data_IF_229224869579
#
_entry.id   IF_229224869579
#
_cell.length_a   1.000
_cell.length_b   1.000
_cell.length_c   1.000
_cell.angle_alpha   90.00
_cell.angle_beta   90.00
_cell.angle_gamma   90.00
#
_symmetry.space_group_name_H-M   'P 1'
#
loop_
_entity.id
_entity.type
_entity.pdbx_description
1 polymer ?
#
# COMPACT_ATOMS: atom_id res chain seq x y z
N UNK A 1 -24.50 0.60 11.48
CA UNK A 1 -23.37 0.35 10.67
C UNK A 1 -22.38 1.50 10.33
N UNK A 2 -20.87 1.53 10.73
CA UNK A 2 -19.81 2.08 10.41
C UNK A 2 -19.80 2.42 8.89
N UNK A 3 -20.02 4.12 8.84
CA UNK A 3 -19.75 4.44 7.53
C UNK A 3 -18.65 4.40 6.80
N UNK A 4 -18.54 3.93 5.62
CA UNK A 4 -17.36 3.24 4.52
C UNK A 4 -16.57 4.62 3.99
N UNK A 5 -15.51 4.90 3.71
CA UNK A 5 -14.87 5.31 2.63
C UNK A 5 -14.45 5.01 1.93
N UNK A 6 -14.87 4.72 0.49
CA UNK A 6 -15.01 4.00 -1.09
C UNK A 6 -13.92 5.04 -1.65
N UNK A 7 -12.54 4.06 -2.12
CA UNK A 7 -11.65 4.57 -2.93
C UNK A 7 -12.03 3.90 -4.49
N UNK A 8 -12.22 4.33 -5.41
CA UNK A 8 -12.75 3.68 -6.82
C UNK A 8 -11.68 4.16 -7.96
N UNK A 9 -11.13 3.17 -8.73
CA UNK A 9 -10.42 4.44 -9.72
C UNK A 9 -11.37 4.44 -10.92
N UNK A 10 -11.32 6.21 -11.74
CA UNK A 10 -11.61 6.33 -12.64
C UNK A 10 -10.85 6.19 -13.95
N UNK A 11 -11.44 5.39 -14.93
CA UNK A 11 -10.65 5.73 -16.61
C UNK A 11 -11.27 5.82 -17.18
N UNK A 12 -11.28 6.16 -18.46
CA UNK A 12 -11.99 6.48 -19.67
C UNK A 12 -13.14 5.23 -20.13
N UNK A 13 -12.70 3.91 -19.33
CA UNK A 13 -13.69 2.69 -19.93
C UNK A 13 -14.56 2.27 -18.94
N UNK A 14 -14.28 2.69 -17.37
CA UNK A 14 -15.02 2.64 -16.48
C UNK A 14 -16.44 2.76 -16.57
N UNK A 15 -17.11 1.87 -16.26
CA UNK A 15 -18.92 1.77 -16.22
C UNK A 15 -19.29 2.57 -14.55
N UNK A 16 -20.54 3.16 -14.44
CA UNK A 16 -21.11 3.65 -13.45
C UNK A 16 -21.29 2.55 -12.78
N UNK A 17 -22.18 1.57 -13.17
CA UNK A 17 -22.30 0.04 -12.60
C UNK A 17 -21.14 -0.12 -11.37
N UNK A 18 -19.80 -0.41 -12.06
CA UNK A 18 -18.61 -0.40 -11.00
C UNK A 18 -18.26 -0.11 -9.96
N UNK A 19 -18.48 1.36 -10.27
CA UNK A 19 -17.85 2.21 -9.35
C UNK A 19 -19.33 2.76 -8.28
N UNK A 20 -20.59 2.63 -8.46
CA UNK A 20 -21.77 2.47 -8.16
C UNK A 20 -22.09 1.47 -6.77
N UNK A 21 -21.28 0.55 -7.43
CA UNK A 21 -21.68 -0.80 -6.70
C UNK A 21 -21.69 -0.79 -5.17
N UNK A 22 -20.50 -0.58 -4.96
CA UNK A 22 -19.54 -0.58 -3.48
C UNK A 22 -20.36 0.34 -3.38
N UNK A 23 -20.89 1.64 -3.43
CA UNK A 23 -21.49 2.78 -2.80
C UNK A 23 -22.98 2.14 -2.23
N UNK A 24 -24.00 1.33 -3.42
CA UNK A 24 -25.09 0.94 -2.91
C UNK A 24 -25.20 -0.24 -1.78
N UNK A 25 -23.92 -1.39 -1.69
CA UNK A 25 -24.08 -2.54 -0.76
C UNK A 25 -23.41 -1.77 0.13
N UNK A 26 -22.35 -0.60 0.42
CA UNK A 26 -22.22 -0.14 2.00
C UNK A 26 -22.83 0.95 2.08
N UNK A 27 -22.87 1.41 3.60
CA UNK A 27 -23.02 2.53 4.15
C UNK A 27 -22.27 3.56 3.84
N UNK A 28 -22.29 4.62 3.01
CA UNK A 28 -20.98 5.25 2.38
C UNK A 28 -21.28 6.77 2.72
N UNK A 29 -20.08 7.45 3.36
CA UNK A 29 -19.64 8.41 4.09
C UNK A 29 -19.12 9.67 3.31
N UNK A 30 -18.09 9.17 2.35
CA UNK A 30 -17.64 9.73 1.44
C UNK A 30 -17.35 8.91 -0.23
N UNK A 31 -17.08 9.69 -1.29
CA UNK A 31 -16.09 8.52 -2.29
C UNK A 31 -15.12 9.00 -2.71
N UNK A 32 -13.62 8.44 -2.53
CA UNK A 32 -12.50 9.36 -3.24
C UNK A 32 -12.07 8.60 -4.69
N UNK A 33 -12.21 8.79 -6.30
CA UNK A 33 -11.91 8.75 -6.80
C UNK A 33 -10.81 8.62 -7.26
N UNK A 34 -9.87 7.96 -7.87
CA UNK A 34 -8.94 7.91 -7.97
C UNK A 34 -8.64 8.18 -9.25
N UNK A 35 -8.15 9.30 -10.07
CA UNK A 35 -8.17 9.46 -11.53
C UNK A 35 -6.77 9.77 -11.86
N UNK A 36 -6.10 9.06 -13.37
CA UNK A 36 -5.58 9.53 -14.34
C UNK A 36 -5.53 11.19 -15.14
N UNK A 37 -4.75 11.74 -15.33
CA UNK A 37 -4.53 12.74 -16.26
C UNK A 37 -6.35 12.59 -17.17
N UNK A 38 -5.81 11.28 -17.85
CA UNK A 38 -6.63 11.17 -19.03
C UNK A 38 -8.40 10.66 -18.17
N UNK A 39 -8.41 10.15 -17.33
CA UNK A 39 -9.85 10.07 -16.34
C UNK A 39 -10.74 11.34 -15.72
N UNK A 40 -9.72 12.56 -15.89
CA UNK A 40 -10.24 14.02 -14.68
C UNK A 40 -11.47 14.11 -15.15
N UNK A 41 -11.89 14.63 -16.57
CA UNK A 41 -13.10 15.16 -17.04
C UNK A 41 -14.53 14.26 -16.40
N UNK A 42 -14.13 12.84 -16.56
CA UNK A 42 -14.85 11.94 -16.10
C UNK A 42 -15.16 11.56 -14.62
N UNK A 43 -14.55 11.98 -13.96
CA UNK A 43 -13.90 11.82 -12.08
C UNK A 43 -14.99 12.72 -11.57
N UNK A 44 -14.94 14.54 -12.26
CA UNK A 44 -15.48 15.53 -11.99
C UNK A 44 -17.01 15.16 -12.18
N UNK A 45 -17.64 14.26 -13.35
CA UNK A 45 -18.86 14.71 -13.63
C UNK A 45 -19.50 13.73 -12.63
N UNK A 46 -18.46 12.05 -12.55
CA UNK A 46 -19.09 11.47 -11.18
C UNK A 46 -19.16 11.98 -10.02
N UNK A 47 -18.11 13.02 -9.70
CA UNK A 47 -18.64 14.02 -8.79
C UNK A 47 -19.34 14.46 -8.52
N UNK A 48 -19.75 15.42 -9.24
CA UNK A 48 -21.49 15.79 -9.15
C UNK A 48 -22.55 15.24 -9.31
N UNK A 49 -22.42 13.72 -9.62
CA UNK A 49 -23.77 13.02 -9.66
C UNK A 49 -23.79 12.66 -8.81
N UNK A 50 -22.27 11.72 -7.44
CA UNK A 50 -22.13 11.43 -6.51
C UNK A 50 -22.94 12.88 -5.50
N UNK A 51 -22.66 13.79 -5.47
CA UNK A 51 -22.86 14.94 -4.73
C UNK A 51 -24.69 14.89 -4.90
N UNK A 52 -25.15 14.88 -6.38
CA UNK A 52 -26.60 14.69 -6.63
C UNK A 52 -27.11 13.76 -5.61
N UNK A 53 -26.83 12.91 -5.28
CA UNK A 53 -27.52 11.29 -4.01
C UNK A 53 -27.01 11.71 -3.13
N UNK A 54 -26.12 12.84 -2.81
CA UNK A 54 -25.74 12.96 -1.12
C UNK A 54 -24.82 12.53 -0.86
N UNK A 55 -24.01 11.94 -1.28
CA UNK A 55 -22.63 11.44 -1.23
C UNK A 55 -21.60 12.55 -1.60
N UNK A 56 -20.76 13.09 -0.64
CA UNK A 56 -19.80 13.59 -0.91
C UNK A 56 -18.43 12.99 -1.69
N UNK A 57 -18.37 13.65 -2.96
CA UNK A 57 -17.07 12.75 -3.23
C UNK A 57 -15.77 13.90 -4.19
N UNK A 58 -14.72 13.09 -3.73
CA UNK A 58 -13.02 14.22 -4.36
C UNK A 58 -12.47 13.08 -4.89
N UNK A 59 -11.78 13.77 -5.83
CA UNK A 59 -10.89 13.63 -6.91
C UNK A 59 -9.37 13.38 -6.32
N UNK A 60 -9.06 12.26 -6.20
CA UNK A 60 -7.27 11.91 -5.60
C UNK A 60 -6.71 11.82 -7.12
N UNK A 61 -5.76 13.07 -7.65
CA UNK A 61 -5.34 12.52 -8.93
C UNK A 61 -3.82 11.50 -8.98
N UNK A 62 -3.86 10.51 -9.34
CA UNK A 62 -2.77 9.16 -9.90
C UNK A 62 -1.70 9.42 -10.58
N UNK A 63 -1.02 10.08 -9.62
CA UNK A 63 0.51 10.71 -10.31
C UNK A 63 1.62 9.85 -10.11
N UNK A 64 2.83 9.69 -11.06
CA UNK A 64 3.74 8.67 -10.62
C UNK A 64 4.52 8.15 -11.86
N UNK A 65 5.67 7.80 -11.43
CA UNK A 65 7.04 7.63 -12.79
C UNK A 65 6.21 6.14 -13.55
N UNK A 66 5.82 5.19 -12.59
CA UNK A 66 4.94 4.37 -12.97
C UNK A 66 3.19 3.96 -12.72
N UNK A 67 2.81 3.14 -13.10
CA UNK A 67 1.54 3.14 -12.25
C UNK A 67 1.44 2.61 -11.12
N UNK A 68 1.98 1.60 -11.04
CA UNK A 68 2.61 1.14 -9.55
C UNK A 68 2.70 2.00 -8.75
N UNK A 69 3.73 2.90 -8.88
CA UNK A 69 4.15 4.02 -7.84
C UNK A 69 2.51 5.14 -7.48
N UNK A 70 2.35 5.14 -9.00
CA UNK A 70 1.12 6.32 -8.56
C UNK A 70 -0.13 5.76 -8.05
N UNK A 71 -0.53 4.71 -7.81
CA UNK A 71 -1.69 4.10 -7.19
C UNK A 71 -1.17 3.96 -6.11
N UNK A 72 0.24 2.92 -5.62
CA UNK A 72 0.58 3.00 -4.31
C UNK A 72 0.03 4.16 -3.10
N UNK A 73 0.89 5.06 -3.96
CA UNK A 73 0.96 6.44 -3.62
C UNK A 73 -0.14 6.98 -3.07
N UNK A 74 -1.33 7.35 -4.09
CA UNK A 74 -2.65 7.52 -4.21
C UNK A 74 -3.43 6.93 -2.99
N UNK A 75 -3.33 5.99 -2.77
CA UNK A 75 -3.48 4.82 -1.54
C UNK A 75 -3.07 5.23 -0.31
N UNK A 76 -2.04 5.71 -0.29
CA UNK A 76 -1.32 5.79 0.88
C UNK A 76 -1.50 7.49 1.61
N UNK A 77 -1.84 8.24 0.55
CA UNK A 77 -2.78 9.43 0.92
C UNK A 77 -3.88 9.51 1.09
N UNK A 78 -4.35 9.00 0.69
CA UNK A 78 -5.80 8.54 0.83
C UNK A 78 -5.66 7.86 2.60
N UNK A 79 -4.77 6.99 2.75
CA UNK A 79 -4.94 6.34 4.14
C UNK A 79 -4.94 7.66 5.57
N UNK A 80 -4.22 8.84 5.10
CA UNK A 80 -3.11 9.13 6.04
C UNK A 80 -4.88 9.60 7.31
N UNK A 81 -4.93 9.49 8.43
CA UNK A 81 -5.14 10.29 9.07
C UNK A 81 -6.85 9.54 9.26
N UNK A 82 -6.97 8.33 8.80
CA UNK A 82 -7.94 7.63 8.50
C UNK A 82 -8.00 6.16 8.99
N UNK A 83 -8.90 5.68 9.76
CA UNK A 83 -9.08 4.39 10.29
C UNK A 83 -9.33 3.35 8.94
N UNK A 84 -8.35 2.16 8.83
CA UNK A 84 -8.54 1.30 8.18
C UNK A 84 -9.36 0.52 7.97
N UNK A 85 -10.00 0.26 8.84
CA UNK A 85 -11.02 -0.33 8.54
C UNK A 85 -12.55 -0.13 8.52
N UNK A 86 -12.03 1.39 7.99
CA UNK A 86 -13.60 2.74 7.47
C UNK A 86 -13.34 2.47 5.85
N UNK A 87 -12.29 1.88 5.49
CA UNK A 87 -12.13 2.09 4.02
C UNK A 87 -12.40 1.15 3.50
N UNK A 88 -12.55 1.05 2.18
CA UNK A 88 -13.28 0.17 1.24
C UNK A 88 -12.40 0.05 -0.51
N UNK A 89 -11.64 -0.13 -0.98
CA UNK A 89 -11.02 -0.14 -2.08
C UNK A 89 -11.61 -1.45 -3.07
N UNK A 90 -12.42 -0.24 -4.01
CA UNK A 90 -12.77 -0.68 -5.46
C UNK A 90 -11.98 -0.52 -6.32
N UNK A 91 -11.49 -1.95 -6.98
CA UNK A 91 -10.80 -3.01 -8.15
C UNK A 91 -11.55 -2.23 -9.34
N UNK A 92 -12.60 -2.17 -9.60
CA UNK A 92 -13.35 -2.44 -10.36
C UNK A 92 -13.73 -1.04 -11.55
N UNK A 93 -13.39 -0.83 -12.99
CA UNK A 93 -13.61 0.06 -13.61
C UNK A 93 -12.09 0.65 -13.85
N UNK A 94 -10.81 -0.30 -13.03
CA UNK A 94 -9.33 0.15 -13.68
C UNK A 94 -9.04 -0.88 -15.04
N UNK A 95 -8.23 -0.91 -15.24
CA UNK A 95 -7.61 -1.29 -16.23
C UNK A 95 -6.82 -2.32 -15.53
N UNK A 96 -6.25 -3.78 -16.05
CA UNK A 96 -5.54 -4.58 -15.61
C UNK A 96 -4.77 -4.51 -14.43
N UNK A 97 -3.27 -3.63 -15.14
CA UNK A 97 -2.27 -3.66 -14.35
C UNK A 97 -3.26 -2.33 -13.36
N UNK A 98 -3.91 -1.50 -13.23
CA UNK A 98 -4.51 -1.06 -12.06
C UNK A 98 -5.23 -1.43 -11.29
N UNK A 99 -6.02 -2.39 -11.28
CA UNK A 99 -6.75 -3.93 -10.51
C UNK A 99 -5.43 -4.09 -9.92
N UNK A 100 -4.39 -4.32 -10.41
CA UNK A 100 -3.40 -5.18 -9.78
C UNK A 100 -2.61 -4.40 -8.39
N UNK A 101 -2.21 -3.12 -9.36
CA UNK A 101 -1.76 -2.48 -8.08
C UNK A 101 -2.70 -2.00 -6.97
N UNK A 102 -4.19 -1.84 -7.11
CA UNK A 102 -4.86 -1.68 -6.17
C UNK A 102 -5.01 -2.44 -5.07
N UNK A 103 -5.35 -3.95 -5.75
CA UNK A 103 -5.12 -4.95 -5.05
C UNK A 103 -4.13 -5.42 -4.17
N UNK A 104 -2.90 -5.11 -4.55
CA UNK A 104 -1.61 -5.08 -3.83
C UNK A 104 -1.43 -4.34 -2.81
N UNK A 105 -1.90 -2.84 -3.06
CA UNK A 105 -2.29 -1.90 -2.45
C UNK A 105 -3.31 -2.06 -1.27
N UNK A 106 -4.20 -2.61 -1.48
CA UNK A 106 -4.94 -2.88 -0.21
C UNK A 106 -4.73 -4.17 0.64
N UNK A 107 -3.78 -5.10 -0.27
CA UNK A 107 -3.48 -6.43 0.40
C UNK A 107 -2.77 -5.96 1.74
N UNK A 108 -1.25 -5.30 1.36
CA UNK A 108 0.00 -4.68 1.91
C UNK A 108 -0.67 -4.14 2.79
N UNK A 109 -1.55 -2.96 2.87
CA UNK A 109 -2.27 -1.93 3.95
C UNK A 109 -3.53 -2.38 4.86
N UNK A 110 -3.82 -4.25 4.58
CA UNK A 110 -5.18 -4.69 5.01
C UNK A 110 -6.24 -4.05 5.13
N UNK A 111 -6.24 -3.36 4.06
CA UNK A 111 -7.42 -2.77 3.84
C UNK A 111 -8.70 -3.95 3.12
N UNK A 112 -9.40 -4.02 3.23
CA UNK A 112 -10.89 -4.99 2.46
C UNK A 112 -11.13 -3.93 0.60
N UNK A 113 -10.69 -5.02 -0.22
CA UNK A 113 -10.85 -4.52 -1.46
C UNK A 113 -12.20 -5.07 -2.06
N UNK A 114 -12.53 -4.96 -2.75
CA UNK A 114 -14.26 -5.41 -3.67
C UNK A 114 -13.34 -5.26 -5.22
N UNK A 115 -14.53 -6.22 -5.76
CA UNK A 115 -14.58 -6.20 -7.32
C UNK A 115 -16.27 -6.23 -7.80
N UNK A 116 -16.47 -5.80 -8.71
CA UNK A 116 -17.59 -5.96 -9.36
C UNK A 116 -17.80 -7.32 -10.85
N UNK A 117 -17.98 -8.22 -10.46
CA UNK A 117 -17.39 -9.43 -10.94
C UNK A 117 -19.08 -10.59 -11.53
N UNK A 118 -19.19 -10.18 -12.94
CA UNK A 118 -20.66 -10.98 -13.29
C UNK A 118 -21.91 -10.52 -12.78
N UNK A 119 -21.75 -8.99 -12.63
CA UNK A 119 -22.95 -8.47 -12.15
C UNK A 119 -23.25 -8.12 -11.11
N UNK A 120 -22.07 -8.92 -9.96
CA UNK A 120 -21.89 -8.80 -8.55
C UNK A 120 -21.08 -8.32 -7.64
N UNK A 121 -20.93 -7.54 -6.54
CA UNK A 121 -20.18 -7.05 -6.06
C UNK A 121 -19.29 -8.60 -5.08
N UNK A 122 -18.12 -8.43 -5.30
CA UNK A 122 -17.24 -9.26 -4.52
C UNK A 122 -16.47 -8.86 -3.51
N UNK A 123 -16.42 -9.35 -2.09
CA UNK A 123 -15.09 -8.83 -1.56
C UNK A 123 -14.21 -9.80 -2.17
N UNK A 124 -13.04 -9.00 -1.83
CA UNK A 124 -11.80 -10.09 -2.52
C UNK A 124 -10.87 -10.75 -1.33
N UNK A 125 -10.11 -11.45 -1.71
CA UNK A 125 -9.62 -12.29 -0.61
C UNK A 125 -8.36 -11.26 -0.04
N UNK A 126 -8.62 -10.18 0.65
CA UNK A 126 -7.54 -9.61 1.51
C UNK A 126 -6.97 -10.15 2.46
N UNK A 127 -6.09 -10.95 2.34
CA UNK A 127 -5.43 -11.63 3.92
C UNK A 127 -4.95 -10.58 4.28
N UNK A 128 -5.21 -10.23 5.55
CA UNK A 128 -4.61 -9.40 7.08
C UNK A 128 -3.30 -9.87 7.17
N UNK A 129 -2.65 -10.68 6.33
CA UNK A 129 -1.48 -10.67 6.32
C UNK A 129 -0.97 -8.88 6.23
N UNK A 130 -1.10 -8.27 7.31
CA UNK A 130 -0.50 -6.57 7.09
C UNK A 130 1.26 -6.87 7.17
N UNK A 131 1.93 -6.43 6.41
CA UNK A 131 3.39 -6.47 6.63
C UNK A 131 3.75 -5.97 7.66
N UNK A 132 2.68 -5.12 8.56
CA UNK A 132 3.04 -4.51 9.72
C UNK A 132 3.10 -5.45 11.19
N UNK A 133 2.31 -6.61 10.69
CA UNK A 133 2.27 -7.86 11.79
C UNK A 133 3.53 -8.82 11.55
N UNK A 134 4.36 -8.18 10.63
CA UNK A 134 6.11 -9.28 10.18
C UNK A 134 6.53 -8.27 10.24
N UNK A 135 7.00 -7.03 10.47
CA UNK A 135 7.89 -5.60 10.45
C UNK A 135 7.32 -4.74 11.65
N UNK A 136 8.14 -5.45 12.90
CA UNK A 136 8.14 -4.66 14.00
C UNK A 136 8.69 -3.53 13.73
N UNK A 137 9.04 -2.59 15.04
CA UNK A 137 9.08 -1.33 15.01
C UNK A 137 10.80 -1.06 15.41
N UNK A 138 11.13 -2.11 15.47
CA UNK A 138 12.90 -2.82 15.57
C UNK A 138 12.96 -2.57 14.00
N UNK A 139 12.50 -3.73 13.18
CA UNK A 139 12.44 -4.06 11.63
C UNK A 139 12.45 -2.98 10.74
N UNK A 140 11.47 -2.16 11.27
CA UNK A 140 11.12 -0.60 10.57
C UNK A 140 12.50 0.50 10.45
N UNK A 141 12.74 0.49 11.67
CA UNK A 141 14.05 1.35 12.23
C UNK A 141 15.17 0.75 11.56
N UNK A 142 15.11 -0.14 11.16
CA UNK A 142 16.51 -0.93 10.65
C UNK A 142 16.27 -0.44 9.07
N UNK A 143 15.16 -0.53 8.72
CA UNK A 143 14.91 -0.25 6.81
C UNK A 143 15.61 1.23 7.38
N UNK A 144 14.71 2.37 7.66
CA UNK A 144 14.66 3.46 7.92
C UNK A 144 16.20 3.79 7.97
N UNK A 145 16.95 3.51 8.40
CA UNK A 145 18.66 3.23 8.80
C UNK A 145 19.25 2.95 7.56
N UNK A 146 19.04 1.80 6.87
CA UNK A 146 19.84 1.55 6.21
C UNK A 146 18.92 2.35 4.43
N UNK A 147 17.80 2.96 4.61
CA UNK A 147 17.21 3.45 3.25
C UNK A 147 18.09 5.07 3.39
N UNK A 148 18.67 5.85 4.18
CA UNK A 148 19.71 6.96 4.07
C UNK A 148 21.25 6.61 3.80
N UNK A 149 21.56 5.25 3.68
CA UNK A 149 22.75 4.50 2.99
C UNK A 149 22.30 4.15 0.94
N UNK A 150 23.37 4.76 0.62
CA UNK A 150 23.27 4.65 -0.86
C UNK A 150 24.04 3.25 -0.75
N UNK A 151 24.93 2.26 -0.31
CA UNK A 151 25.82 1.58 -0.22
C UNK A 151 25.06 0.27 1.08
N UNK A 152 25.90 -0.81 0.79
CA UNK A 152 26.04 -1.88 1.85
C UNK A 152 26.89 -1.51 3.18
N UNK A 153 26.00 -1.39 4.49
CA UNK A 153 26.28 -0.62 5.34
C UNK A 153 26.99 -1.75 6.20
N UNK A 154 28.07 -1.68 7.01
CA UNK A 154 28.35 -2.48 8.00
C UNK A 154 27.52 -3.14 9.30
N UNK A 155 27.90 -3.97 9.49
CA UNK A 155 26.77 -5.06 11.03
C UNK A 155 26.84 -3.59 12.10
N UNK A 156 28.08 -3.56 12.39
CA UNK A 156 28.50 -2.47 13.21
C UNK A 156 28.34 -0.82 13.59
N UNK A 157 28.16 -0.33 11.88
CA UNK A 157 27.65 1.30 12.08
C UNK A 157 26.38 1.04 11.91
N UNK A 158 25.54 -0.04 11.83
CA UNK A 158 23.95 -0.35 11.46
C UNK A 158 23.49 -0.57 13.08
N UNK A 159 24.43 -0.93 14.04
CA UNK A 159 24.34 -1.62 15.28
C UNK A 159 24.17 -0.41 16.45
N UNK A 160 25.24 0.03 15.82
CA UNK A 160 25.36 2.07 16.30
C UNK A 160 23.90 2.90 16.15
N UNK A 161 24.00 2.62 14.99
CA UNK A 161 22.37 3.78 14.48
C UNK A 161 21.75 3.41 14.87
N UNK A 162 21.12 2.00 15.19
CA UNK A 162 19.59 1.40 15.46
C UNK A 162 19.35 1.15 16.72
N UNK A 163 20.78 1.42 17.89
CA UNK A 163 21.15 1.08 19.11
C UNK A 163 20.93 0.02 19.86
N UNK A 164 20.97 -1.28 18.80
CA UNK A 164 20.28 -2.31 18.98
C UNK A 164 22.29 -3.37 19.34
N UNK A 165 22.44 -3.96 19.78
CA UNK A 165 23.32 -5.38 19.91
C UNK A 165 24.05 -5.75 18.58
N UNK A 166 24.41 -6.30 18.14
CA UNK A 166 25.03 -7.18 17.13
C UNK A 166 24.00 -8.38 16.89
N UNK A 167 23.80 -9.24 18.44
CA UNK A 167 23.32 -10.32 18.13
C UNK A 167 21.77 -10.12 18.03
N UNK A 168 21.64 -8.43 18.42
CA UNK A 168 19.77 -8.55 18.52
C UNK A 168 19.64 -8.12 17.10
N UNK A 169 20.67 -6.99 16.25
CA UNK A 169 20.46 -7.02 14.81
C UNK A 169 20.47 -8.13 13.55
N UNK A 170 21.29 -8.96 14.28
CA UNK A 170 20.88 -10.07 13.37
C UNK A 170 20.01 -10.95 13.59
N UNK A 171 19.24 -11.17 14.51
CA UNK A 171 18.27 -11.70 15.38
C UNK A 171 17.13 -11.42 13.66
N UNK A 172 17.07 -9.77 14.12
CA UNK A 172 16.02 -9.42 13.04
C UNK A 172 16.18 -8.97 11.57
N UNK A 173 17.23 -9.28 11.32
CA UNK A 173 17.81 -9.48 9.91
C UNK A 173 17.78 -10.99 9.19
N UNK A 174 18.31 -11.81 9.88
CA UNK A 174 18.60 -12.83 9.78
C UNK A 174 17.15 -14.35 10.22
N UNK A 175 16.54 -13.76 10.93
CA UNK A 175 15.47 -14.31 11.49
C UNK A 175 15.85 -15.67 12.42
N UNK A 176 15.38 -16.66 12.85
CA UNK A 176 14.86 -17.61 13.55
C UNK A 176 13.92 -18.83 13.05
N UNK A 177 14.32 -20.10 13.23
CA UNK A 177 13.12 -21.25 13.06
C UNK A 177 11.50 -20.58 13.31
N UNK A 178 11.69 -19.58 14.40
CA UNK A 178 10.35 -19.33 14.63
C UNK A 178 9.48 -17.93 14.44
N UNK A 179 10.95 -17.02 13.75
CA UNK A 179 10.27 -15.31 13.24
C UNK A 179 11.08 -15.34 12.02
N UNK A 180 10.55 -14.61 11.16
CA UNK A 180 11.08 -14.08 9.82
C UNK A 180 11.60 -13.07 9.95
N UNK A 181 13.49 -13.40 9.57
CA UNK A 181 14.23 -12.02 9.29
C UNK A 181 14.03 -11.34 8.11
N UNK A 182 14.60 -10.03 8.47
CA UNK A 182 14.72 -9.14 6.85
C UNK A 182 15.06 -9.53 5.63
N UNK A 183 15.98 -10.22 5.53
CA UNK A 183 16.73 -10.68 4.80
C UNK A 183 15.80 -12.01 4.14
N UNK A 184 15.05 -12.81 4.33
CA UNK A 184 14.15 -13.41 3.97
C UNK A 184 12.61 -13.02 3.79
N UNK A 185 12.69 -11.99 4.54
CA UNK A 185 11.24 -11.28 3.62
C UNK A 185 11.80 -10.71 2.30
N UNK A 186 12.77 -10.87 1.96
CA UNK A 186 13.44 -10.08 0.98
C UNK A 186 13.52 -8.51 0.83
N UNK A 187 13.70 -7.91 2.18
CA UNK A 187 13.82 -6.56 2.21
C UNK A 187 15.15 -6.31 2.53
N UNK A 188 15.93 -6.58 2.73
CA UNK A 188 17.72 -6.36 2.85
C UNK A 188 18.15 -7.71 2.13
N UNK A 189 19.40 -7.12 1.66
CA UNK A 189 20.67 -7.82 1.00
C UNK A 189 21.76 -8.18 2.24
N UNK A 190 22.11 -9.51 2.39
CA UNK A 190 23.98 -9.50 3.37
C UNK A 190 24.86 -10.34 2.37
N UNK A 191 25.86 -8.95 2.54
CA UNK A 191 27.43 -9.38 1.98
C UNK A 191 28.12 -9.38 2.88
N UNK A 192 29.34 -10.67 2.66
CA UNK A 192 30.52 -10.76 3.31
C UNK A 192 31.79 -10.01 2.68
N UNK A 193 32.52 -9.05 3.35
CA UNK A 193 33.55 -8.38 2.78
C UNK A 193 35.29 -8.78 3.99
N UNK A 194 35.25 -9.14 3.50
CA UNK A 194 36.80 -9.74 4.31
C UNK A 194 36.53 -9.72 6.15
N UNK A 195 35.42 -10.94 5.92
CA UNK A 195 34.81 -11.45 7.61
C UNK A 195 33.98 -10.16 7.90
N UNK A 196 33.77 -9.28 7.86
CA UNK A 196 32.30 -8.64 8.27
C UNK A 196 31.05 -8.47 7.12
N UNK A 197 30.26 -8.86 8.20
CA UNK A 197 29.10 -8.67 7.39
C UNK A 197 28.53 -7.31 7.12
N UNK A 198 27.97 -6.77 6.24
CA UNK A 198 27.12 -6.14 5.55
C UNK A 198 26.03 -6.00 5.60
N UNK A 199 25.03 -5.21 5.35
CA UNK A 199 23.58 -5.09 4.59
C UNK A 199 23.12 -4.02 3.85
N UNK A 200 22.50 -4.27 3.03
CA UNK A 200 21.80 -2.84 2.19
C UNK A 200 20.41 -3.16 2.25
N UNK A 201 19.24 -2.41 1.50
CA UNK A 201 18.26 -2.08 0.98
C UNK A 201 17.97 -3.31 -0.34
N UNK A 202 17.33 -4.38 -0.48
CA UNK A 202 17.16 -4.85 -1.58
C UNK A 202 16.08 -3.87 -2.20
N UNK A 203 15.59 -4.29 -3.72
CA UNK A 203 14.90 -3.53 -4.65
C UNK A 203 14.00 -3.65 -3.70
N UNK A 204 13.08 -4.48 -2.84
CA UNK A 204 12.01 -4.91 -2.08
C UNK A 204 11.64 -3.85 -1.11
N UNK A 205 12.95 -3.61 -0.03
CA UNK A 205 12.77 -2.70 0.91
C UNK A 205 13.02 -1.44 0.37
N UNK A 206 13.82 -0.99 -0.54
CA UNK A 206 13.60 0.41 -0.55
C UNK A 206 12.03 1.24 -1.73
N UNK A 207 12.13 0.19 -2.28
CA UNK A 207 10.04 0.17 -2.91
C UNK A 207 9.38 0.17 -0.99
N UNK A 208 9.50 -0.43 -0.36
CA UNK A 208 8.73 -0.54 0.79
C UNK A 208 8.98 1.24 1.28
N UNK A 209 10.04 1.40 1.64
CA UNK A 209 10.71 2.80 2.37
C UNK A 209 10.26 3.97 1.31
N UNK A 210 9.50 3.96 0.19
CA UNK A 210 9.34 4.98 -0.42
C UNK A 210 7.66 5.11 -0.19
N UNK A 211 7.26 4.94 0.57
CA UNK A 211 6.40 5.02 1.29
C UNK A 211 4.85 4.74 1.05
N UNK A 212 4.74 3.40 -0.29
CA UNK A 212 3.96 2.59 -0.97
C UNK A 212 3.19 1.67 -0.12
N UNK A 213 3.81 1.82 1.44
CA UNK A 213 3.24 1.09 2.61
C UNK A 213 3.79 1.76 3.57
N UNK A 214 2.49 2.25 4.40
CA UNK A 214 2.50 2.79 5.49
C UNK A 214 1.82 1.87 6.83
N UNK A 215 2.90 1.45 8.28
CA UNK A 215 2.76 0.85 9.17
C UNK A 215 1.24 0.93 9.37
#
# INVERSE_FOLDING_TARGET
MDKKIILAPVNQDSTEKELFAPVREFPTERVVLLSSVEGTVKAEALVKRLEGLGIPASVTRVSGKSRWEAYFTAVADALDGLEKDRIIINISGADRISQCALTNAAHVNGIPAVAFIDGKLMMLPVLRLSVSSVLTARKMKILEELNREECYCPMEKLAKKTGMSLQLLSYHINGTLKSEGLARLELVETSMEKGRAKVCLSTMGRLLMRGYLKP
#
